data_IF_169657738386
#
_entry.id   IF_169657738386
#
_cell.length_a   1.000
_cell.length_b   1.000
_cell.length_c   1.000
_cell.angle_alpha   90.00
_cell.angle_beta   90.00
_cell.angle_gamma   90.00
#
_symmetry.space_group_name_H-M   'P 1'
#
loop_
_entity.id
_entity.type
_entity.pdbx_description
1 polymer ?
#
# COMPACT_ATOMS: atom_id res chain seq x y z
N UNK A 1 -13.34 -2.48 2.44
CA UNK A 1 -12.73 -3.62 2.78
C UNK A 1 -11.43 -3.99 1.63
N UNK A 2 -9.92 -3.62 2.32
CA UNK A 2 -8.97 -3.60 1.58
C UNK A 2 -8.47 -5.05 0.79
N UNK A 3 -8.32 -6.11 1.81
CA UNK A 3 -8.05 -7.63 1.29
C UNK A 3 -9.30 -8.12 0.90
N UNK A 4 -9.35 -9.08 -0.60
CA UNK A 4 -9.88 -9.32 -1.05
C UNK A 4 -10.47 -10.60 0.13
N UNK A 5 -11.72 -10.83 0.67
CA UNK A 5 -11.98 -12.01 0.91
C UNK A 5 -11.86 -13.73 0.24
N UNK A 6 -11.81 -13.40 -0.92
CA UNK A 6 -11.63 -14.49 -1.77
C UNK A 6 -10.48 -13.81 -2.55
N UNK A 7 -9.50 -14.89 -3.54
CA UNK A 7 -8.53 -15.00 -4.51
C UNK A 7 -9.65 -14.59 -5.30
N UNK A 8 -9.10 -13.20 -5.71
CA UNK A 8 -9.70 -12.27 -7.41
C UNK A 8 -9.33 -13.47 -8.72
N UNK A 9 -10.03 -13.88 -9.99
CA UNK A 9 -9.45 -13.91 -10.68
C UNK A 9 -8.13 -13.67 -11.26
N UNK A 10 -7.64 -14.93 -11.86
CA UNK A 10 -5.93 -14.65 -12.54
C UNK A 10 -5.95 -13.66 -13.35
N UNK A 11 -7.12 -13.50 -14.28
CA UNK A 11 -7.43 -12.80 -15.54
C UNK A 11 -7.45 -10.87 -14.91
N UNK A 12 -8.04 -11.13 -13.68
CA UNK A 12 -8.60 -9.43 -12.84
C UNK A 12 -6.81 -8.89 -12.54
N UNK A 13 -6.26 -9.96 -11.74
CA UNK A 13 -4.82 -9.57 -11.21
C UNK A 13 -3.62 -9.35 -12.03
N UNK A 14 -4.58 -10.39 -13.59
CA UNK A 14 -3.46 -9.65 -14.88
C UNK A 14 -3.51 -8.56 -15.48
N UNK A 15 -5.02 -8.08 -15.33
CA UNK A 15 -5.52 -6.30 -16.27
C UNK A 15 -5.00 -5.40 -15.45
N UNK A 16 -5.12 -5.62 -13.60
CA UNK A 16 -5.06 -5.10 -13.07
C UNK A 16 -2.86 -4.69 -12.97
N UNK A 17 -2.30 -5.36 -12.74
CA UNK A 17 -1.15 -5.79 -12.71
C UNK A 17 -0.82 -4.83 -14.21
N UNK A 18 -1.12 -4.91 -15.14
CA UNK A 18 -0.75 -5.06 -16.45
C UNK A 18 -1.19 -2.73 -16.97
N UNK A 19 -2.20 -2.42 -15.84
CA UNK A 19 -2.26 -1.16 -16.20
C UNK A 19 -1.60 -0.81 -15.39
N UNK A 20 -1.36 -0.75 -14.08
CA UNK A 20 -0.45 -0.10 -12.70
C UNK A 20 1.09 -0.05 -13.69
N UNK A 21 1.49 -1.45 -14.22
CA UNK A 21 2.65 -1.38 -14.58
C UNK A 21 2.83 -0.19 -16.20
N UNK A 22 1.64 0.14 -17.18
CA UNK A 22 1.82 1.22 -18.10
C UNK A 22 1.64 2.37 -17.47
N UNK A 23 1.13 2.75 -16.03
CA UNK A 23 0.85 3.92 -15.30
C UNK A 23 2.29 4.14 -14.58
N UNK A 24 3.31 3.28 -14.23
CA UNK A 24 4.44 3.51 -13.31
C UNK A 24 5.47 3.44 -14.64
N UNK A 25 4.98 3.54 -15.91
CA UNK A 25 6.21 3.62 -17.05
C UNK A 25 5.60 5.08 -17.57
N UNK A 26 5.02 5.59 -17.44
CA UNK A 26 4.28 7.11 -17.19
C UNK A 26 5.20 8.38 -16.97
N UNK A 27 5.38 9.41 -17.25
CA UNK A 27 5.97 10.29 -17.28
C UNK A 27 5.10 11.68 -17.27
N UNK A 28 4.22 12.07 -16.20
CA UNK A 28 3.44 13.09 -16.12
C UNK A 28 4.30 14.76 -16.45
N UNK A 29 3.41 15.91 -17.16
CA UNK A 29 4.69 16.89 -17.12
C UNK A 29 5.41 17.57 -15.88
N UNK A 30 6.60 18.08 -15.81
CA UNK A 30 7.53 18.20 -14.52
C UNK A 30 6.62 19.58 -13.96
N UNK A 31 6.66 19.37 -12.74
CA UNK A 31 6.00 20.33 -11.74
C UNK A 31 4.35 19.73 -11.58
N UNK A 32 3.78 19.09 -12.11
CA UNK A 32 2.87 18.27 -12.03
C UNK A 32 1.96 17.74 -10.60
N UNK A 33 3.30 16.99 -10.58
CA UNK A 33 3.06 16.18 -8.82
C UNK A 33 4.18 16.03 -7.96
N UNK A 34 3.92 16.08 -6.89
CA UNK A 34 5.31 16.44 -5.86
C UNK A 34 5.54 14.56 -5.61
N UNK A 35 6.30 14.50 -4.44
CA UNK A 35 6.39 13.40 -3.87
C UNK A 35 6.07 13.09 -2.20
N UNK A 36 4.80 12.21 -2.50
CA UNK A 36 3.97 12.35 -0.94
C UNK A 36 4.17 11.85 0.29
N UNK A 37 5.59 10.96 0.06
CA UNK A 37 6.37 10.21 0.96
C UNK A 37 7.42 10.58 0.75
N UNK A 38 8.17 11.23 2.67
CA UNK A 38 9.47 10.89 3.32
C UNK A 38 9.46 9.47 3.36
N UNK A 39 10.53 9.15 2.57
CA UNK A 39 10.97 7.99 3.27
C UNK A 39 11.75 7.40 4.41
N UNK A 40 12.67 8.57 4.70
CA UNK A 40 13.54 9.15 5.95
C UNK A 40 12.57 8.75 6.77
N UNK A 41 11.92 10.02 7.13
CA UNK A 41 11.07 10.51 7.93
C UNK A 41 9.59 9.28 8.22
N UNK A 42 9.72 8.97 7.41
CA UNK A 42 8.44 7.50 7.94
C UNK A 42 9.15 6.32 8.37
N UNK A 43 10.32 6.14 8.41
CA UNK A 43 11.03 4.95 8.87
C UNK A 43 11.21 5.20 10.08
N UNK A 44 12.08 6.18 10.00
CA UNK A 44 12.18 7.00 11.53
C UNK A 44 10.69 6.77 12.86
N UNK A 45 9.49 7.30 12.20
CA UNK A 45 8.61 7.32 13.06
C UNK A 45 7.92 5.95 13.27
N UNK A 46 8.32 5.16 12.18
CA UNK A 46 7.65 3.63 12.54
C UNK A 46 8.55 3.13 13.40
N UNK A 47 10.00 3.15 13.79
CA UNK A 47 10.94 2.61 14.90
C UNK A 47 10.65 3.33 16.08
N UNK A 48 10.32 4.85 16.30
CA UNK A 48 9.80 5.27 17.78
C UNK A 48 8.43 4.97 17.70
N UNK A 49 7.88 3.84 16.98
CA UNK A 49 6.50 3.64 17.33
C UNK A 49 7.07 2.12 17.89
N UNK A 50 7.90 1.71 18.12
CA UNK A 50 8.37 0.30 17.64
C UNK A 50 7.93 -0.65 16.84
N UNK A 51 7.37 -0.68 15.81
CA UNK A 51 6.98 -1.04 14.53
C UNK A 51 8.37 -1.89 13.76
N UNK A 52 9.70 -0.64 13.81
CA UNK A 52 10.60 -1.58 13.53
C UNK A 52 11.58 -1.73 14.62
N UNK A 53 12.50 -2.33 14.54
CA UNK A 53 13.66 -2.99 15.25
C UNK A 53 14.76 -2.26 14.56
N UNK A 54 15.84 -1.92 15.87
CA UNK A 54 17.06 -1.08 15.04
C UNK A 54 18.00 -2.05 14.25
N UNK A 55 17.60 -2.90 14.19
CA UNK A 55 18.11 -3.97 12.78
C UNK A 55 17.46 -3.28 11.65
N UNK A 56 16.04 -3.72 11.69
CA UNK A 56 15.33 -2.88 10.12
C UNK A 56 15.43 -1.94 10.27
N UNK A 57 16.09 -0.57 11.13
CA UNK A 57 16.41 0.91 10.37
C UNK A 57 17.33 0.84 10.22
N UNK A 58 18.75 -0.33 10.85
CA UNK A 58 19.79 -0.15 10.36
C UNK A 58 19.63 -0.51 8.71
N UNK A 59 18.98 -1.76 8.34
CA UNK A 59 18.93 -2.74 6.73
C UNK A 59 18.37 -1.87 6.14
N UNK A 60 17.03 -0.67 6.41
CA UNK A 60 16.46 0.26 5.80
C UNK A 60 17.20 1.75 5.54
N UNK A 61 18.13 1.82 6.25
CA UNK A 61 18.71 3.18 5.88
C UNK A 61 19.85 2.65 4.78
N UNK A 62 20.65 1.73 5.04
CA UNK A 62 21.27 0.88 4.28
C UNK A 62 20.77 0.72 2.51
N UNK A 63 19.86 0.53 2.09
CA UNK A 63 19.21 -0.05 0.91
C UNK A 63 18.82 1.60 1.15
N UNK A 64 18.67 2.38 1.43
CA UNK A 64 18.19 3.80 1.10
C UNK A 64 19.32 4.81 0.21
N UNK A 65 20.61 4.18 1.04
CA UNK A 65 21.35 4.78 1.10
C UNK A 65 22.27 4.50 -0.65
N UNK A 66 22.32 3.38 -0.93
CA UNK A 66 22.34 2.56 -1.77
C UNK A 66 21.67 3.40 -3.48
N UNK A 67 20.52 3.20 -2.29
CA UNK A 67 19.53 3.33 -3.89
C UNK A 67 20.02 5.26 -4.28
N UNK A 68 19.97 5.84 -3.28
CA UNK A 68 20.67 7.56 -3.74
C UNK A 68 21.80 7.24 -4.43
N UNK A 69 22.85 6.69 -3.77
CA UNK A 69 24.27 6.29 -4.93
C UNK A 69 24.03 5.82 -6.11
N UNK A 70 23.14 4.95 -6.47
CA UNK A 70 22.86 3.81 -7.59
C UNK A 70 22.00 4.93 -8.25
N UNK A 71 21.33 5.66 -8.47
CA UNK A 71 20.39 6.49 -9.00
C UNK A 71 21.05 7.66 -9.66
N UNK A 72 21.90 8.39 -9.27
CA UNK A 72 22.88 9.49 -9.40
C UNK A 72 22.12 10.84 -9.47
N UNK A 73 22.24 11.78 -10.39
CA UNK A 73 21.42 13.18 -10.32
C UNK A 73 20.29 12.74 -11.29
N UNK A 74 19.83 12.20 -11.75
CA UNK A 74 18.19 12.25 -12.11
C UNK A 74 17.43 11.66 -11.22
N UNK A 75 17.54 10.69 -10.23
CA UNK A 75 16.99 10.50 -9.01
C UNK A 75 16.29 9.16 -9.94
N UNK A 76 15.81 8.09 -8.68
CA UNK A 76 15.15 7.10 -8.73
C UNK A 76 13.77 6.48 -8.79
N UNK A 77 13.05 7.42 -9.33
CA UNK A 77 11.51 8.19 -8.75
C UNK A 77 11.13 7.46 -10.44
N UNK A 78 9.54 6.68 -9.85
CA UNK A 78 8.79 6.58 -10.56
C UNK A 78 7.22 6.92 -10.44
N UNK A 79 6.52 7.56 -11.38
CA UNK A 79 4.83 7.77 -11.17
C UNK A 79 4.16 6.73 -11.03
N UNK A 80 3.71 7.12 -9.65
CA UNK A 80 3.00 5.77 -8.70
C UNK A 80 1.47 6.47 -8.41
N UNK A 81 0.31 5.58 -8.43
CA UNK A 81 -0.93 6.08 -7.69
C UNK A 81 -1.30 6.21 -6.56
N UNK A 82 -0.25 5.84 -5.55
CA UNK A 82 0.05 5.74 -4.45
C UNK A 82 -1.00 4.95 -3.95
N UNK A 83 -1.76 4.23 -3.91
CA UNK A 83 -3.19 3.65 -3.23
C UNK A 83 -3.57 2.59 -4.51
N UNK A 84 -2.56 1.84 -4.82
CA UNK A 84 -2.53 0.52 -5.74
C UNK A 84 -3.29 -0.31 -5.17
N UNK A 85 -4.52 -0.37 -4.49
CA UNK A 85 -5.58 -1.72 -4.14
C UNK A 85 -6.54 -1.91 -5.13
N UNK A 86 -6.96 -3.15 -5.28
CA UNK A 86 -7.88 -3.88 -6.25
C UNK A 86 -9.20 -2.79 -6.22
N UNK A 87 -9.68 -2.49 -5.34
CA UNK A 87 -10.55 -1.47 -4.98
C UNK A 87 -10.54 -0.08 -5.84
N UNK A 88 -9.48 0.24 -5.96
CA UNK A 88 -9.12 1.46 -6.88
C UNK A 88 -9.02 1.44 -8.31
N UNK A 89 -9.56 -0.05 -8.77
CA UNK A 89 -9.53 -0.17 -10.47
C UNK A 89 -10.91 -1.18 -10.44
N UNK A 90 -10.98 -0.29 -11.22
CA UNK A 90 -12.48 -0.45 -11.89
C UNK A 90 -12.15 -1.71 -13.54
N UNK A 91 -12.93 -2.53 -13.43
CA UNK A 91 -12.57 -3.59 -14.77
C UNK A 91 -13.69 -3.09 -15.84
N UNK A 92 -13.28 -2.54 -16.90
CA UNK A 92 -14.51 -2.72 -17.86
C UNK A 92 -14.10 -3.36 -19.18
N UNK A 93 -15.50 -3.17 -20.08
CA UNK A 93 -14.92 -3.85 -21.28
C UNK A 93 -13.64 -3.20 -22.24
N UNK A 94 -13.53 -2.33 -21.72
CA UNK A 94 -12.19 -1.29 -22.08
C UNK A 94 -11.48 -1.17 -22.07
N UNK A 95 -11.32 -2.10 -21.34
CA UNK A 95 -9.62 -2.30 -19.77
C UNK A 95 -10.04 -1.82 -18.85
N UNK A 96 -9.20 -1.70 -17.62
CA UNK A 96 -8.90 -1.23 -16.42
C UNK A 96 -8.92 -0.14 -16.59
N UNK A 97 -9.71 0.81 -15.67
CA UNK A 97 -9.60 1.81 -15.37
C UNK A 97 -9.37 2.17 -13.48
N UNK A 98 -8.22 3.57 -13.05
CA UNK A 98 -7.90 3.59 -12.14
C UNK A 98 -8.95 4.90 -11.35
N UNK A 99 -9.20 4.83 -9.84
CA UNK A 99 -10.00 6.12 -9.38
C UNK A 99 -8.92 6.31 -8.61
N UNK A 100 -9.46 7.41 -7.41
CA UNK A 100 -8.91 7.97 -6.67
C UNK A 100 -7.15 8.08 -6.04
N UNK A 101 -7.27 9.16 -6.75
CA UNK A 101 -5.91 9.97 -7.58
C UNK A 101 -5.32 10.81 -6.19
N UNK A 102 -5.74 11.06 -5.37
CA UNK A 102 -5.20 11.48 -3.90
C UNK A 102 -4.44 11.26 -3.49
N UNK A 103 -3.44 9.83 -3.67
CA UNK A 103 -2.16 9.48 -3.56
C UNK A 103 -1.27 9.84 -4.59
N UNK A 104 -1.56 10.26 -5.68
CA UNK A 104 -0.86 9.94 -6.68
C UNK A 104 0.33 10.98 -6.59
N UNK A 105 1.42 10.71 -7.39
CA UNK A 105 2.98 11.36 -7.24
C UNK A 105 3.92 10.11 -7.50
N UNK A 106 5.30 10.68 -6.90
CA UNK A 106 6.89 10.48 -7.76
C UNK A 106 6.97 9.55 -6.00
N UNK A 107 7.64 8.29 -6.13
CA UNK A 107 7.72 7.56 -5.01
C UNK A 107 8.96 6.35 -5.14
N UNK A 108 9.99 5.92 -4.75
CA UNK A 108 10.72 4.92 -5.15
C UNK A 108 10.25 3.75 -6.26
N UNK A 109 11.16 3.03 -7.36
CA UNK A 109 10.19 2.10 -8.16
C UNK A 109 9.80 1.06 -7.11
N UNK A 110 7.78 0.52 -7.94
CA UNK A 110 7.75 -0.52 -7.41
C UNK A 110 6.62 -0.45 -5.96
N UNK A 111 6.48 1.09 -5.64
CA UNK A 111 5.60 1.60 -4.94
C UNK A 111 3.86 0.90 -4.63
N UNK A 112 3.54 0.90 -5.82
CA UNK A 112 2.19 0.27 -6.27
C UNK A 112 2.20 -1.12 -6.22
N UNK A 113 2.92 -1.90 -6.62
CA UNK A 113 3.61 -3.38 -7.10
C UNK A 113 3.92 -3.73 -5.38
N UNK A 114 4.22 -2.79 -4.13
CA UNK A 114 4.20 -3.61 -2.89
C UNK A 114 2.91 -3.43 -2.41
N UNK A 115 2.10 -2.40 -2.89
CA UNK A 115 1.15 -2.14 -2.52
C UNK A 115 0.05 -3.15 -3.00
N UNK A 116 0.16 -3.53 -3.77
CA UNK A 116 -0.61 -5.03 -4.51
C UNK A 116 -0.24 -5.71 -3.88
N UNK A 117 0.85 -5.89 -3.83
CA UNK A 117 1.57 -7.37 -3.08
C UNK A 117 1.19 -7.63 -1.74
N UNK A 118 0.65 -6.52 -0.99
CA UNK A 118 0.73 -6.51 0.35
C UNK A 118 -1.19 -6.94 0.48
N UNK A 119 -1.75 -6.60 -0.43
CA UNK A 119 -3.43 -7.45 -0.53
C UNK A 119 -3.48 -8.42 -1.25
N UNK A 120 -2.83 -9.15 -1.79
CA UNK A 120 -2.62 -10.39 -2.57
C UNK A 120 -2.27 -11.79 -1.52
N UNK A 121 -2.11 -11.61 -0.05
CA UNK A 121 -2.16 -12.65 0.76
C UNK A 121 -2.38 -14.19 0.25
N UNK A 122 -3.37 -14.10 -0.33
CA UNK A 122 -3.73 -15.38 -0.57
C UNK A 122 -4.28 -15.63 -2.20
N UNK A 123 -2.54 -15.00 -2.58
CA UNK A 123 -2.53 -15.29 -4.28
C UNK A 123 -0.74 -15.69 -4.44
N UNK A 124 -0.37 -16.71 -3.73
CA UNK A 124 1.11 -16.78 -3.70
C UNK A 124 1.99 -16.31 -5.35
N UNK A 125 0.94 -17.26 -5.90
CA UNK A 125 1.51 -16.92 -7.62
C UNK A 125 1.67 -15.27 -8.17
N UNK A 126 0.95 -14.68 -7.49
CA UNK A 126 0.56 -13.54 -8.66
C UNK A 126 1.81 -12.45 -7.40
N UNK A 127 1.70 -12.66 -5.93
CA UNK A 127 2.76 -12.03 -5.53
C UNK A 127 4.32 -12.80 -6.03
N UNK A 128 4.71 -14.00 -6.10
CA UNK A 128 6.11 -14.24 -7.09
C UNK A 128 6.14 -13.12 -8.40
N UNK A 129 4.48 -13.20 -8.95
CA UNK A 129 4.98 -12.20 -10.21
C UNK A 129 5.33 -11.20 -10.18
N UNK A 130 4.69 -10.60 -8.72
CA UNK A 130 4.90 -8.98 -8.70
C UNK A 130 6.35 -8.48 -8.10
N UNK A 131 6.63 -9.38 -7.89
CA UNK A 131 8.60 -9.51 -7.32
C UNK A 131 8.88 -9.68 -8.16
N UNK A 132 8.70 -10.63 -8.95
CA UNK A 132 9.66 -10.60 -10.64
C UNK A 132 9.98 -9.27 -11.18
N UNK A 133 8.81 -8.68 -11.37
CA UNK A 133 8.35 -7.75 -11.93
C UNK A 133 9.28 -6.13 -11.69
N UNK A 134 8.90 -6.64 -10.13
CA UNK A 134 9.76 -4.53 -9.38
C UNK A 134 11.27 -5.45 -9.29
N UNK A 135 11.67 -6.51 -9.39
CA UNK A 135 12.98 -6.44 -9.30
C UNK A 135 13.80 -6.69 -11.09
N UNK A 136 13.10 -6.58 -11.81
CA UNK A 136 13.29 -6.80 -12.98
C UNK A 136 14.65 -5.74 -14.55
N UNK A 137 13.83 -4.10 -13.19
CA UNK A 137 14.99 -3.69 -13.76
C UNK A 137 17.05 -3.30 -12.66
N UNK A 138 16.97 -4.64 -12.11
CA UNK A 138 18.06 -4.56 -11.25
C UNK A 138 18.35 -4.27 -9.87
N UNK A 139 19.37 -4.47 -9.49
CA UNK A 139 19.27 -4.21 -8.35
C UNK A 139 18.95 -2.84 -7.59
N UNK A 140 18.90 -1.57 -8.04
CA UNK A 140 18.45 -0.74 -7.68
C UNK A 140 16.90 -0.69 -7.45
N UNK A 141 16.22 -1.24 -8.17
CA UNK A 141 14.56 -1.21 -8.30
C UNK A 141 14.62 -2.55 -7.53
N UNK A 142 15.15 -3.40 -7.12
CA UNK A 142 14.95 -4.38 -6.24
C UNK A 142 14.85 -4.27 -4.71
N UNK A 143 16.07 -3.11 -4.49
CA UNK A 143 16.34 -2.53 -3.32
C UNK A 143 15.18 -1.88 -2.89
N UNK A 144 14.89 -0.66 -3.85
CA UNK A 144 13.42 0.68 -3.69
C UNK A 144 12.06 -0.25 -3.34
N UNK A 145 11.92 -1.76 -4.07
CA UNK A 145 10.88 -2.54 -3.99
C UNK A 145 10.94 -2.97 -2.79
N UNK A 146 11.88 -3.18 -2.07
CA UNK A 146 12.30 -3.92 -0.52
C UNK A 146 11.67 -2.87 0.17
N UNK A 147 12.23 -1.48 0.49
CA UNK A 147 12.26 -0.16 1.00
C UNK A 147 10.09 0.06 1.38
N UNK A 148 9.90 0.06 -0.05
CA UNK A 148 8.59 0.17 -0.19
C UNK A 148 7.55 -1.21 0.31
N UNK A 149 7.96 -2.13 0.02
CA UNK A 149 7.16 -3.31 1.08
C UNK A 149 7.68 -3.32 2.49
N UNK A 150 8.02 -3.03 2.89
CA UNK A 150 8.27 -2.91 4.30
C UNK A 150 7.88 -1.51 5.08
N UNK A 151 7.54 -0.84 4.06
CA UNK A 151 6.80 0.28 4.78
C UNK A 151 5.59 0.43 4.19
N UNK A 152 4.94 -0.56 4.01
CA UNK A 152 3.40 -0.36 3.22
C UNK A 152 3.48 -1.47 4.01
N UNK A 153 3.79 -2.77 4.58
CA UNK A 153 3.22 -3.40 5.38
C UNK A 153 3.33 -3.57 6.74
N UNK A 154 4.00 -2.47 7.40
CA UNK A 154 4.34 -2.10 8.36
C UNK A 154 2.89 -0.32 8.73
N UNK A 155 2.87 -0.11 7.56
CA UNK A 155 1.79 0.98 7.78
C UNK A 155 0.39 -0.19 7.32
N UNK A 156 0.24 -1.07 6.74
CA UNK A 156 -0.93 -2.45 6.88
C UNK A 156 -0.88 -3.10 8.62
N UNK A 157 -0.35 -3.43 9.21
CA UNK A 157 0.22 -4.09 10.49
C UNK A 157 -0.72 -3.05 11.48
N UNK A 158 0.06 -1.51 11.24
CA UNK A 158 -0.47 -0.65 12.34
C UNK A 158 -2.03 0.03 11.94
N UNK A 159 -2.31 -0.22 10.78
CA UNK A 159 -3.76 0.31 10.75
C UNK A 159 -4.94 -0.70 11.13
N UNK A 160 -4.40 -2.18 11.82
CA UNK A 160 -5.30 -3.37 11.35
C UNK A 160 -4.89 -3.19 12.92
N UNK A 161 -4.02 -2.78 13.85
CA UNK A 161 -4.13 -3.20 15.39
C UNK A 161 -4.41 -1.60 15.93
N UNK A 162 -5.02 -0.52 15.02
CA UNK A 162 -5.69 0.68 15.25
C UNK A 162 -7.23 0.01 15.13
N UNK A 163 -7.44 -0.53 14.22
CA UNK A 163 -8.98 -1.38 14.13
C UNK A 163 -9.32 -2.22 15.36
N UNK A 164 -8.43 -3.02 15.35
CA UNK A 164 -9.15 -3.89 17.00
C UNK A 164 -9.02 -3.02 17.91
N UNK A 165 -7.86 -2.25 17.92
CA UNK A 165 -8.09 -1.46 19.36
C UNK A 165 -9.74 -0.79 19.45
N UNK A 166 -9.88 0.25 18.21
CA UNK A 166 -11.37 0.76 18.20
C UNK A 166 -12.77 -0.38 18.44
N UNK A 167 -12.48 -1.61 17.55
CA UNK A 167 -12.88 -2.68 17.79
C UNK A 167 -13.24 -2.83 19.83
N UNK A 168 -12.27 -2.87 20.02
CA UNK A 168 -12.42 -3.24 22.01
C UNK A 168 -12.87 -2.05 22.59
N UNK A 169 -12.68 -1.29 22.10
CA UNK A 169 -13.03 0.23 22.62
C UNK A 169 -14.46 0.81 22.65
N UNK A 170 -14.96 0.47 21.47
CA UNK A 170 -16.41 0.58 21.27
C UNK A 170 -17.37 0.30 22.01
N UNK A 171 -18.07 0.99 22.97
CA UNK A 171 -19.18 0.48 23.83
C UNK A 171 -19.88 -0.62 23.57
N UNK A 172 -20.62 -1.58 23.15
CA UNK A 172 -21.52 -2.28 23.14
C UNK A 172 -22.80 -1.30 22.44
N UNK A 173 -23.49 -1.20 21.69
CA UNK A 173 -24.97 -0.51 21.10
C UNK A 173 -25.93 -0.25 22.17
N UNK A 174 -26.08 0.54 22.83
CA UNK A 174 -27.45 0.60 23.85
C UNK A 174 -28.50 -0.44 23.10
N UNK A 175 -28.94 -0.91 23.72
CA UNK A 175 -30.31 -1.79 23.55
C UNK A 175 -31.26 -1.36 23.45
N UNK A 176 -31.86 -1.25 21.85
CA UNK A 176 -33.55 -0.51 22.13
C UNK A 176 -34.42 -0.70 23.22
N UNK A 177 -34.70 0.13 24.02
CA UNK A 177 -35.79 0.32 24.50
C UNK A 177 -36.32 -0.95 26.01
N UNK A 178 -35.88 -0.92 27.12
CA UNK A 178 -36.65 -1.11 27.88
C UNK A 178 -37.85 -0.64 27.90
N UNK A 179 -39.19 -1.06 28.00
CA UNK A 179 -40.21 -0.74 27.90
C UNK A 179 -40.54 -0.34 29.11
N UNK A 180 -40.90 0.65 29.82
CA UNK A 180 -41.42 1.01 31.14
C UNK A 180 -42.96 0.44 31.37
N UNK A 181 -43.04 -0.19 32.46
CA UNK A 181 -44.24 -0.87 33.28
C UNK A 181 -44.86 -0.02 33.30
N UNK A 182 -46.53 -0.23 32.10
CA UNK A 182 -47.62 0.53 32.78
C UNK A 182 -48.27 0.27 34.23
N UNK A 183 -48.43 1.57 34.49
CA UNK A 183 -49.20 1.57 36.01
C UNK A 183 -50.92 0.98 35.71
N UNK A 184 -51.29 -0.04 35.88
CA UNK A 184 -52.92 -0.92 35.94
C UNK A 184 -53.31 0.56 36.89
N UNK A 185 -54.69 0.66 36.06
CA UNK A 185 -55.58 1.38 36.82
C UNK A 185 -56.08 0.81 37.72
N UNK A 186 -57.01 1.40 39.01
CA UNK A 186 -58.35 0.98 40.05
C UNK A 186 -59.36 1.75 39.49
#
# INVERSE_FOLDING_TARGET
QRHPSQTPPRADIRAALGALCRLNTWRPPAGTFDAPLDYAAEIARFHELGLLTDRDMGDLQKLLHGIAHAAGRQGMAQFCHGDALLANILLSPAGPVLVDWEHAGWYLPGYDLATLWSVLGQAPEARRQISQLAQAAGPGARDAFLVNLMLVLTREIRTYETAVQRSMHDPAPAAPGVPHPAAAPA
#
